data_IF_967689629134
#
_entry.id   IF_967689629134
#
_cell.length_a   1.000
_cell.length_b   1.000
_cell.length_c   1.000
_cell.angle_alpha   90.00
_cell.angle_beta   90.00
_cell.angle_gamma   90.00
#
_symmetry.space_group_name_H-M   'P 1'
#
loop_
_entity.id
_entity.type
_entity.pdbx_description
1 polymer ?
#
# COMPACT_ATOMS: atom_id res chain seq x y z
N UNK A 1 5.70 -17.00 -1.59
CA UNK A 1 6.36 -17.38 -0.12
C UNK A 1 7.59 -17.48 -0.68
N UNK A 2 8.41 -16.45 0.22
CA UNK A 2 10.24 -16.88 1.09
C UNK A 2 9.96 -17.97 2.28
N UNK A 3 11.04 -18.49 1.96
CA UNK A 3 11.61 -19.78 3.40
C UNK A 3 11.78 -18.68 4.23
N UNK A 4 11.17 -18.91 5.30
CA UNK A 4 11.44 -17.97 6.65
C UNK A 4 12.81 -18.58 7.26
N UNK A 5 13.41 -19.89 7.18
CA UNK A 5 14.70 -19.95 7.43
C UNK A 5 15.93 -20.57 6.82
N UNK A 6 15.59 -19.43 5.99
CA UNK A 6 16.77 -18.70 4.81
C UNK A 6 17.83 -18.33 5.37
N UNK A 7 18.75 -18.66 5.62
CA UNK A 7 20.03 -17.77 6.02
C UNK A 7 20.81 -18.72 7.81
N UNK A 8 19.35 -19.76 7.72
CA UNK A 8 19.79 -20.25 9.16
C UNK A 8 20.50 -21.50 9.16
N UNK A 9 21.71 -21.62 8.51
CA UNK A 9 23.09 -22.51 8.35
C UNK A 9 22.98 -23.36 6.80
N UNK A 10 21.68 -23.80 6.44
CA UNK A 10 21.36 -24.66 5.05
C UNK A 10 20.85 -24.08 3.74
N UNK A 11 21.18 -24.79 2.87
CA UNK A 11 20.73 -23.50 1.72
C UNK A 11 19.07 -24.40 1.29
N UNK A 12 18.52 -23.55 0.94
CA UNK A 12 17.00 -23.87 0.57
C UNK A 12 16.82 -25.05 -0.30
N UNK A 13 16.05 -25.82 -0.33
CA UNK A 13 15.70 -26.73 -1.25
C UNK A 13 15.20 -26.62 -1.88
N UNK A 14 14.01 -25.47 -2.25
CA UNK A 14 13.38 -24.84 -3.38
C UNK A 14 11.77 -23.91 -2.49
N UNK A 15 10.70 -24.15 -3.18
CA UNK A 15 9.91 -22.99 -2.74
C UNK A 15 9.12 -23.03 -1.83
N UNK A 16 9.02 -22.37 -0.79
CA UNK A 16 8.59 -22.53 0.48
C UNK A 16 7.03 -23.01 0.45
N UNK A 17 6.35 -24.07 0.23
CA UNK A 17 5.24 -24.58 0.32
C UNK A 17 4.75 -24.99 1.53
N UNK A 18 5.73 -25.51 3.39
CA UNK A 18 5.07 -25.73 4.45
C UNK A 18 4.89 -24.87 5.05
N UNK A 19 3.73 -24.16 5.62
CA UNK A 19 3.26 -23.24 6.49
C UNK A 19 3.43 -23.63 7.57
N UNK A 20 3.81 -22.48 8.78
CA UNK A 20 3.43 -22.83 10.46
C UNK A 20 2.35 -23.47 10.63
N UNK A 21 2.06 -24.84 11.44
CA UNK A 21 0.99 -25.18 11.98
C UNK A 21 0.17 -24.36 12.57
N UNK A 22 0.95 -23.80 13.77
CA UNK A 22 0.28 -22.89 14.51
C UNK A 22 -0.21 -21.26 14.16
N UNK A 23 0.80 -20.48 13.75
CA UNK A 23 0.19 -19.00 13.11
C UNK A 23 -0.53 -19.15 11.93
N UNK A 24 0.67 -20.37 10.56
CA UNK A 24 0.04 -20.03 9.50
C UNK A 24 0.47 -18.96 8.71
N UNK A 25 1.42 -18.04 9.19
CA UNK A 25 1.96 -16.68 8.47
C UNK A 25 2.96 -16.90 8.06
N UNK A 26 4.38 -17.90 8.28
CA UNK A 26 4.90 -18.08 7.90
C UNK A 26 5.69 -19.22 7.22
N UNK A 27 6.51 -19.30 5.78
CA UNK A 27 6.44 -20.53 5.10
C UNK A 27 7.89 -20.59 4.99
N UNK A 28 8.10 -22.45 4.83
CA UNK A 28 9.19 -23.13 4.96
C UNK A 28 9.36 -23.99 3.49
N UNK A 29 10.92 -24.32 3.19
CA UNK A 29 10.66 -25.42 2.12
C UNK A 29 11.35 -26.48 2.47
N UNK A 30 11.58 -26.57 4.11
CA UNK A 30 11.74 -27.90 4.77
C UNK A 30 11.38 -28.07 6.43
N UNK A 31 11.39 -29.22 6.61
CA UNK A 31 11.14 -28.97 7.62
C UNK A 31 12.43 -28.90 9.00
N UNK A 32 13.32 -28.85 8.64
CA UNK A 32 15.00 -28.33 9.08
C UNK A 32 14.68 -27.02 9.40
N UNK A 33 14.41 -26.44 8.37
CA UNK A 33 14.37 -24.86 8.45
C UNK A 33 13.51 -25.13 9.16
N UNK A 34 12.24 -25.34 9.58
CA UNK A 34 11.31 -24.61 10.32
C UNK A 34 12.01 -25.02 11.86
N UNK A 35 12.69 -25.80 12.25
CA UNK A 35 12.99 -26.31 13.44
C UNK A 35 14.21 -25.97 13.75
N UNK A 36 14.91 -25.19 12.58
CA UNK A 36 16.05 -24.28 12.93
C UNK A 36 15.73 -22.79 13.35
N UNK A 37 14.72 -22.09 12.74
CA UNK A 37 14.05 -20.87 13.00
C UNK A 37 13.44 -20.85 14.10
N UNK A 38 12.56 -22.07 14.16
CA UNK A 38 11.86 -22.38 15.75
C UNK A 38 12.48 -21.12 16.80
N UNK A 39 14.00 -20.99 16.93
CA UNK A 39 14.43 -20.40 17.95
C UNK A 39 14.28 -18.63 18.14
N UNK A 40 13.71 -18.31 16.76
CA UNK A 40 13.20 -16.92 16.90
C UNK A 40 11.84 -16.45 16.79
N UNK A 41 11.51 -17.29 15.75
CA UNK A 41 9.81 -17.92 15.55
C UNK A 41 8.89 -17.44 16.48
N UNK A 42 9.39 -18.55 17.47
CA UNK A 42 8.16 -19.10 18.60
C UNK A 42 8.09 -17.81 19.27
N UNK A 43 8.66 -16.60 20.13
CA UNK A 43 9.06 -15.43 20.17
C UNK A 43 7.83 -14.49 19.39
N UNK A 44 7.14 -14.60 18.00
CA UNK A 44 6.43 -14.14 17.17
C UNK A 44 5.44 -15.05 17.27
N UNK A 45 5.23 -16.22 17.03
CA UNK A 45 4.53 -17.11 16.72
C UNK A 45 2.64 -16.65 17.33
N UNK A 46 2.61 -16.59 17.91
CA UNK A 46 1.34 -16.10 19.08
C UNK A 46 0.46 -15.34 18.68
N UNK A 47 1.56 -13.95 18.31
CA UNK A 47 1.26 -12.50 18.17
C UNK A 47 0.80 -12.52 16.51
N UNK A 48 1.36 -13.67 15.57
CA UNK A 48 1.21 -13.68 14.13
C UNK A 48 -0.30 -14.28 14.01
N UNK A 49 -0.22 -15.71 14.72
CA UNK A 49 -1.87 -16.21 15.33
C UNK A 49 -2.89 -15.44 15.44
N UNK A 50 -2.75 -14.94 16.29
CA UNK A 50 -4.02 -14.03 16.51
C UNK A 50 -3.88 -12.87 15.00
N UNK A 51 -3.24 -12.09 14.80
CA UNK A 51 -2.94 -11.44 13.13
C UNK A 51 -3.45 -12.56 12.38
N UNK A 52 -3.06 -13.55 12.10
CA UNK A 52 -3.92 -14.56 11.33
C UNK A 52 -5.32 -15.10 11.24
N UNK A 53 -5.89 -14.55 12.33
CA UNK A 53 -7.21 -14.96 12.47
C UNK A 53 -8.32 -13.66 11.96
N UNK A 54 -7.74 -13.01 11.67
CA UNK A 54 -7.96 -11.44 11.38
C UNK A 54 -8.20 -11.37 9.63
N UNK A 55 -7.49 -12.35 8.93
CA UNK A 55 -7.37 -12.34 7.70
C UNK A 55 -8.20 -12.05 6.70
N UNK A 56 -9.44 -12.58 7.07
CA UNK A 56 -10.76 -12.63 6.49
C UNK A 56 -11.40 -11.01 5.80
N UNK A 57 -11.00 -10.39 7.43
CA UNK A 57 -11.56 -8.81 8.00
C UNK A 57 -10.74 -8.28 6.96
N UNK A 58 -9.76 -8.24 6.80
CA UNK A 58 -8.45 -7.41 6.41
C UNK A 58 -8.32 -7.68 5.08
N UNK A 59 -9.43 -8.69 3.81
CA UNK A 59 -9.54 -8.99 2.88
C UNK A 59 -11.15 -8.53 2.49
N UNK A 60 -12.02 -8.12 3.53
CA UNK A 60 -13.32 -7.58 3.32
C UNK A 60 -13.13 -6.22 2.79
N UNK A 61 -13.00 -5.69 1.51
CA UNK A 61 -12.55 -4.07 0.90
C UNK A 61 -14.24 -3.98 0.45
N UNK A 62 -14.34 -2.72 0.92
CA UNK A 62 -15.72 -2.37 0.16
C UNK A 62 -15.66 -2.73 -1.47
N UNK A 63 -14.84 -2.78 -2.12
CA UNK A 63 -14.86 -2.20 -3.96
C UNK A 63 -15.19 -3.47 -4.64
N UNK A 64 -15.61 -3.17 -5.92
CA UNK A 64 -16.28 -4.32 -6.80
C UNK A 64 -15.20 -5.06 -7.32
N UNK A 65 -14.43 -4.84 -7.18
CA UNK A 65 -13.14 -5.18 -7.39
C UNK A 65 -12.07 -6.33 -6.51
N UNK A 66 -12.57 -6.14 -5.72
CA UNK A 66 -12.15 -7.01 -4.33
C UNK A 66 -11.77 -8.39 -4.73
N UNK A 67 -12.56 -9.16 -5.02
CA UNK A 67 -12.36 -10.38 -5.78
C UNK A 67 -11.47 -10.94 -6.60
N UNK A 68 -11.39 -9.50 -7.69
CA UNK A 68 -10.36 -9.44 -8.52
C UNK A 68 -8.96 -9.43 -8.60
N UNK A 69 -9.12 -8.22 -7.79
CA UNK A 69 -7.67 -7.78 -7.06
C UNK A 69 -6.74 -8.87 -5.91
N UNK A 70 -7.60 -9.34 -5.58
CA UNK A 70 -6.67 -10.16 -3.90
C UNK A 70 -7.04 -11.87 -4.11
N UNK A 71 -8.50 -12.41 -4.21
CA UNK A 71 -8.49 -13.81 -4.39
C UNK A 71 -7.92 -14.28 -5.48
N UNK A 72 -8.42 -13.68 -6.72
CA UNK A 72 -8.26 -14.23 -8.21
C UNK A 72 -7.06 -13.80 -8.19
N UNK A 73 -5.99 -12.84 -7.93
CA UNK A 73 -4.29 -12.79 -8.03
C UNK A 73 -3.97 -13.71 -7.04
N UNK A 74 -4.06 -14.16 -5.86
CA UNK A 74 -3.78 -14.93 -4.62
C UNK A 74 -3.39 -16.60 -5.17
N UNK A 75 -4.97 -16.74 -5.93
CA UNK A 75 -5.09 -18.03 -6.57
C UNK A 75 -4.07 -18.08 -8.13
N UNK A 76 -3.45 -17.07 -8.41
CA UNK A 76 -3.22 -16.96 -9.90
C UNK A 76 -3.92 -17.21 -11.05
N UNK A 77 -5.31 -17.15 -11.12
CA UNK A 77 -6.42 -16.83 -11.60
C UNK A 77 -6.40 -15.75 -12.61
N UNK A 78 -6.12 -14.37 -11.75
CA UNK A 78 -5.92 -13.42 -12.61
C UNK A 78 -4.21 -12.21 -12.01
N UNK A 79 -3.78 -11.65 -12.93
CA UNK A 79 -2.74 -11.07 -12.76
C UNK A 79 -3.17 -9.88 -12.45
N UNK A 80 -1.79 -8.93 -11.65
CA UNK A 80 -2.40 -7.24 -11.53
C UNK A 80 -1.76 -6.92 -13.05
N UNK A 81 -0.91 -7.27 -13.75
CA UNK A 81 -1.10 -6.92 -15.18
C UNK A 81 -2.29 -6.75 -15.95
N UNK A 82 -3.11 -7.95 -15.84
CA UNK A 82 -4.02 -7.92 -16.72
C UNK A 82 -5.32 -7.46 -15.70
N UNK A 83 -5.83 -6.84 -14.72
CA UNK A 83 -6.23 -6.35 -13.79
C UNK A 83 -6.44 -4.79 -14.31
N UNK A 84 -5.32 -4.39 -14.11
CA UNK A 84 -4.88 -3.01 -14.61
C UNK A 84 -5.20 -2.77 -16.14
N UNK A 85 -4.91 -3.57 -17.45
CA UNK A 85 -4.96 -3.56 -18.34
C UNK A 85 -6.42 -3.26 -19.00
N UNK A 86 -7.55 -4.45 -18.68
CA UNK A 86 -9.12 -4.41 -18.76
C UNK A 86 -9.55 -3.29 -18.11
N UNK A 87 -8.65 -2.17 -17.21
CA UNK A 87 -8.75 -0.72 -17.18
C UNK A 87 -8.64 0.27 -17.68
N UNK A 88 -7.52 0.12 -18.86
CA UNK A 88 -6.85 0.93 -19.61
C UNK A 88 -5.65 1.56 -18.54
N UNK A 89 -5.26 1.08 -17.32
CA UNK A 89 -4.09 1.99 -16.68
C UNK A 89 -3.13 1.18 -16.25
N UNK A 90 -2.64 0.52 -17.27
CA UNK A 90 -1.36 -0.73 -17.43
C UNK A 90 -1.06 0.27 -17.72
N UNK A 91 0.52 0.15 -17.09
CA UNK A 91 2.03 0.93 -17.08
C UNK A 91 1.50 2.24 -18.01
N UNK A 92 0.61 3.24 -17.22
CA UNK A 92 0.59 4.62 -17.66
C UNK A 92 0.28 5.55 -16.75
N UNK A 93 0.71 6.98 -16.66
CA UNK A 93 0.91 7.81 -15.20
C UNK A 93 1.18 7.20 -14.00
N UNK A 94 0.79 7.42 -12.91
CA UNK A 94 1.39 6.93 -11.34
C UNK A 94 0.83 5.66 -11.36
N UNK A 95 0.19 4.69 -12.51
CA UNK A 95 -0.02 3.12 -12.84
C UNK A 95 1.41 2.33 -12.59
N UNK A 96 2.43 3.11 -13.32
CA UNK A 96 3.46 2.53 -13.92
C UNK A 96 4.14 1.20 -13.15
N UNK A 97 4.13 1.66 -11.37
CA UNK A 97 4.87 0.62 -10.60
C UNK A 97 3.76 0.32 -10.33
N UNK A 98 2.88 0.00 -10.60
CA UNK A 98 1.73 -1.29 -9.65
C UNK A 98 2.05 -2.50 -10.35
N UNK A 99 2.56 -2.36 -11.55
CA UNK A 99 2.86 -3.80 -11.84
C UNK A 99 4.09 -4.25 -11.82
N UNK A 100 4.52 -5.94 -11.50
CA UNK A 100 6.62 -6.16 -11.81
C UNK A 100 6.81 -5.86 -13.06
N UNK A 101 5.46 -5.45 -14.00
CA UNK A 101 6.39 -5.25 -15.18
C UNK A 101 6.48 -4.08 -15.82
N UNK A 102 6.39 -2.98 -15.09
CA UNK A 102 6.71 -1.86 -15.09
C UNK A 102 7.93 -0.91 -14.47
N UNK A 103 8.28 -2.25 -13.67
CA UNK A 103 10.27 -1.49 -13.22
C UNK A 103 11.32 -1.80 -14.42
N UNK A 104 10.99 -3.00 -15.71
CA UNK A 104 11.47 -2.53 -16.72
C UNK A 104 11.43 -1.21 -17.41
N UNK A 105 10.19 -0.32 -17.45
CA UNK A 105 9.60 0.98 -17.74
C UNK A 105 10.25 2.00 -17.26
N UNK A 106 10.89 1.91 -15.99
CA UNK A 106 11.60 3.15 -14.85
C UNK A 106 13.04 3.40 -15.14
N UNK A 107 13.93 2.16 -15.81
CA UNK A 107 15.30 2.50 -16.37
C UNK A 107 15.54 3.36 -17.91
N UNK A 108 14.16 3.35 -18.08
CA UNK A 108 14.49 4.48 -19.25
C UNK A 108 13.86 6.06 -18.58
N UNK A 109 14.89 6.88 -18.52
CA UNK A 109 14.88 7.97 -18.41
C UNK A 109 13.94 9.29 -18.42
N UNK A 110 13.42 10.31 -18.13
CA UNK A 110 13.41 11.81 -18.07
C UNK A 110 12.18 11.94 -18.99
N UNK A 111 11.62 11.17 -18.85
CA UNK A 111 9.86 11.84 -19.27
C UNK A 111 8.94 11.74 -17.95
N UNK A 112 9.12 12.84 -16.98
CA UNK A 112 8.62 13.18 -15.91
C UNK A 112 6.90 13.63 -16.09
N UNK A 113 6.70 14.37 -17.32
CA UNK A 113 5.57 14.94 -17.49
C UNK A 113 4.42 14.72 -17.80
N UNK A 114 4.41 12.80 -18.51
CA UNK A 114 3.26 12.41 -18.72
C UNK A 114 2.90 10.94 -17.66
N UNK A 115 4.20 11.26 -16.26
CA UNK A 115 4.30 9.77 -14.86
C UNK A 115 3.41 10.53 -13.93
N UNK A 116 2.28 11.77 -13.88
CA UNK A 116 1.68 12.37 -12.28
C UNK A 116 0.22 12.33 -12.65
N UNK A 117 -0.07 12.14 -13.90
CA UNK A 117 -1.17 11.71 -14.20
C UNK A 117 -1.69 10.55 -13.81
N UNK A 118 -3.62 10.96 -13.08
CA UNK A 118 -4.34 9.77 -12.65
C UNK A 118 -4.49 8.71 -13.87
N UNK A 119 -4.50 9.21 -15.27
CA UNK A 119 -5.07 8.39 -15.99
C UNK A 119 -6.54 7.76 -16.00
N UNK A 120 -7.51 8.28 -14.76
CA UNK A 120 -9.08 7.90 -14.68
C UNK A 120 -9.76 9.11 -15.15
N UNK A 121 -11.08 9.27 -15.26
CA UNK A 121 -11.88 10.30 -15.48
C UNK A 121 -11.97 10.83 -14.41
N UNK A 122 -12.20 12.07 -14.32
CA UNK A 122 -12.76 12.67 -13.16
C UNK A 122 -13.49 12.03 -11.76
N UNK A 123 -14.30 11.67 -12.59
CA UNK A 123 -15.89 10.93 -11.53
C UNK A 123 -14.64 9.65 -11.01
N UNK A 124 -13.36 9.65 -10.95
CA UNK A 124 -12.85 8.04 -10.40
C UNK A 124 -11.63 8.23 -9.82
N UNK A 125 -11.48 9.45 -9.86
CA UNK A 125 -10.25 10.34 -9.07
C UNK A 125 -10.45 11.43 -8.18
N UNK A 126 -9.61 10.99 -6.64
CA UNK A 126 -9.71 12.37 -6.14
C UNK A 126 -8.72 14.13 -6.86
N UNK A 127 -9.03 14.09 -8.01
CA UNK A 127 -8.20 15.11 -9.15
C UNK A 127 -8.74 16.12 -8.98
N UNK A 128 -10.25 16.26 -8.59
CA UNK A 128 -10.86 18.17 -7.73
C UNK A 128 -10.49 17.62 -6.02
N UNK A 129 -10.83 19.02 -5.42
CA UNK A 129 -11.11 19.53 -4.28
C UNK A 129 -12.21 19.15 -4.12
N UNK A 130 -12.43 18.26 -2.75
CA UNK A 130 -13.46 17.35 -1.79
C UNK A 130 -14.68 18.46 -1.78
N UNK A 131 -15.78 18.11 -1.79
CA UNK A 131 -17.17 19.11 -1.88
C UNK A 131 -17.41 19.39 -0.41
N UNK A 132 -16.97 18.83 0.37
CA UNK A 132 -16.86 19.69 1.54
C UNK A 132 -15.60 19.09 2.59
N UNK A 133 -15.62 20.09 3.42
CA UNK A 133 -14.43 19.26 4.31
C UNK A 133 -14.57 18.00 5.14
N UNK A 134 -13.82 17.70 5.80
CA UNK A 134 -14.05 16.22 6.57
C UNK A 134 -14.35 16.66 7.93
N UNK A 135 -15.49 16.12 8.14
CA UNK A 135 -16.24 16.50 9.28
C UNK A 135 -16.02 15.62 10.42
N UNK A 136 -15.80 14.15 10.04
CA UNK A 136 -15.66 13.13 11.07
C UNK A 136 -14.43 12.47 10.67
N UNK A 137 -13.48 11.63 11.77
CA UNK A 137 -12.73 10.98 11.36
C UNK A 137 -13.01 9.64 10.33
N UNK A 138 -12.55 9.40 9.30
CA UNK A 138 -12.67 8.57 8.43
C UNK A 138 -12.09 7.07 8.89
N UNK A 139 -12.91 5.93 9.16
CA UNK A 139 -12.60 4.44 9.36
C UNK A 139 -12.81 3.58 8.77
N UNK A 140 -13.12 3.35 7.24
CA UNK A 140 -13.01 3.37 6.37
C UNK A 140 -12.68 3.57 5.16
N UNK A 141 -11.95 2.46 3.85
CA UNK A 141 -12.27 2.54 2.57
C UNK A 141 -13.66 3.05 2.25
N UNK A 142 -14.81 2.86 2.66
CA UNK A 142 -16.21 2.71 1.94
C UNK A 142 -16.51 4.36 2.82
N UNK A 143 -16.10 4.93 3.89
CA UNK A 143 -15.93 6.82 3.99
C UNK A 143 -15.21 7.37 3.43
N UNK A 144 -14.42 7.14 3.03
CA UNK A 144 -13.24 7.57 2.36
C UNK A 144 -13.83 7.95 0.42
N UNK A 145 -14.58 6.98 0.02
CA UNK A 145 -14.94 6.94 -0.68
C UNK A 145 -16.19 7.90 -1.14
N UNK A 146 -16.97 7.53 0.03
CA UNK A 146 -18.41 8.10 0.26
C UNK A 146 -17.94 9.62 0.17
N UNK A 147 -17.10 10.12 0.64
CA UNK A 147 -16.57 11.71 1.09
C UNK A 147 -16.12 12.72 -0.14
N UNK A 148 -15.32 11.35 -0.74
CA UNK A 148 -14.78 11.87 -2.01
C UNK A 148 -15.64 11.86 -3.35
N UNK A 149 -16.94 11.37 -3.20
CA UNK A 149 -17.69 11.22 -4.28
C UNK A 149 -16.99 10.20 -5.04
N UNK A 150 -15.99 9.14 -4.85
CA UNK A 150 -15.82 8.57 -5.51
C UNK A 150 -16.81 7.04 -5.34
N UNK A 151 -16.81 6.46 -6.91
CA UNK A 151 -18.03 5.19 -6.75
C UNK A 151 -16.42 4.03 -6.62
N UNK A 152 -17.38 2.69 -5.84
CA UNK A 152 -16.57 1.55 -5.26
C UNK A 152 -16.07 1.02 -6.37
N UNK A 153 -15.97 1.00 -7.76
CA UNK A 153 -15.33 0.71 -9.00
C UNK A 153 -14.22 1.17 -9.08
N UNK A 154 -13.51 2.04 -8.81
CA UNK A 154 -12.64 3.31 -9.45
C UNK A 154 -11.42 2.41 -8.26
N UNK A 155 -10.32 2.10 -8.79
CA UNK A 155 -8.93 1.37 -8.50
C UNK A 155 -7.71 2.26 -7.92
N UNK A 156 -8.62 3.38 -7.53
CA UNK A 156 -7.98 4.53 -7.14
C UNK A 156 -7.77 4.11 -5.65
N UNK A 157 -8.00 3.52 -4.68
CA UNK A 157 -7.57 2.78 -3.50
C UNK A 157 -5.91 1.98 -4.14
N UNK A 158 -5.58 1.34 -4.78
CA UNK A 158 -4.44 1.20 -5.15
C UNK A 158 -3.08 2.29 -4.69
N UNK A 159 -3.65 3.61 -5.48
CA UNK A 159 -2.88 4.54 -5.60
C UNK A 159 -2.64 5.39 -4.38
N UNK A 160 -3.43 5.16 -3.76
CA UNK A 160 -4.36 5.49 -2.48
C UNK A 160 -3.86 5.46 -0.80
N UNK A 161 -3.32 4.12 -1.18
CA UNK A 161 -3.09 3.18 0.22
C UNK A 161 -2.05 4.07 1.20
N UNK A 162 -0.71 4.46 0.51
CA UNK A 162 -0.26 5.11 1.28
C UNK A 162 -0.49 6.24 2.01
N UNK A 163 -0.84 7.34 1.18
CA UNK A 163 -1.41 8.67 1.78
C UNK A 163 -2.44 8.33 3.06
N UNK A 164 -3.63 7.76 2.51
CA UNK A 164 -4.52 6.68 4.02
C UNK A 164 -4.08 6.07 4.62
N UNK A 165 -3.06 5.21 4.83
CA UNK A 165 -2.16 4.69 5.94
C UNK A 165 -1.28 6.11 6.22
N UNK A 166 -1.12 6.69 6.09
CA UNK A 166 -0.59 7.86 7.41
C UNK A 166 -1.41 8.55 7.66
N UNK A 167 -2.39 8.91 6.75
CA UNK A 167 -3.86 9.77 7.66
C UNK A 167 -4.34 8.78 8.74
N UNK A 168 -4.07 7.40 8.54
CA UNK A 168 -5.11 6.85 9.47
C UNK A 168 -3.85 6.48 11.59
N UNK A 169 -2.51 6.45 10.38
CA UNK A 169 -1.44 6.56 11.51
C UNK A 169 -1.70 7.37 12.28
N UNK A 170 -1.37 9.05 11.57
CA UNK A 170 -1.42 10.40 12.48
C UNK A 170 -2.59 10.40 13.26
N UNK A 171 -3.87 9.85 12.98
CA UNK A 171 -4.97 9.74 13.83
C UNK A 171 -5.08 8.90 14.42
N UNK A 172 -4.49 7.66 14.81
CA UNK A 172 -3.95 6.84 15.88
C UNK A 172 -3.16 7.07 17.20
N UNK A 173 -2.34 7.94 16.49
CA UNK A 173 -1.04 8.52 16.80
C UNK A 173 -2.39 9.77 17.95
N UNK A 174 -3.31 10.13 18.07
CA UNK A 174 -3.98 11.12 18.73
C UNK A 174 -3.33 12.20 18.07
N UNK A 175 -3.24 12.72 17.26
CA UNK A 175 -2.74 14.29 16.40
C UNK A 175 -3.99 14.49 15.79
N UNK A 176 -4.69 13.50 15.80
CA UNK A 176 -6.20 13.71 14.30
C UNK A 176 -6.77 14.62 15.43
N UNK A 177 -6.93 14.96 16.43
CA UNK A 177 -7.84 15.46 17.60
C UNK A 177 -7.32 16.66 18.10
N UNK A 178 -5.71 17.08 17.36
CA UNK A 178 -5.08 18.10 17.75
C UNK A 178 -4.84 18.95 16.50
N UNK A 179 -5.60 18.67 14.97
CA UNK A 179 -5.33 19.27 14.09
C UNK A 179 -5.68 20.89 13.84
N UNK A 180 -6.67 20.94 14.94
CA UNK A 180 -7.53 22.35 15.18
C UNK A 180 -6.51 23.44 15.66
N UNK A 181 -5.35 23.04 16.33
CA UNK A 181 -4.39 23.39 17.32
C UNK A 181 -2.73 23.55 16.48
N UNK A 182 -2.44 22.49 15.73
CA UNK A 182 -1.45 22.26 14.32
C UNK A 182 -1.85 22.97 13.17
N UNK A 183 -0.99 24.14 12.90
CA UNK A 183 -0.69 24.66 11.70
C UNK A 183 0.31 24.26 10.79
N UNK A 184 1.05 23.56 11.11
CA UNK A 184 1.82 22.87 10.42
C UNK A 184 2.29 20.91 10.98
N UNK A 185 2.43 20.44 10.16
CA UNK A 185 2.45 18.89 10.10
C UNK A 185 3.75 18.58 9.25
N UNK A 186 4.97 18.06 9.82
CA UNK A 186 6.01 17.74 9.39
C UNK A 186 5.77 16.15 9.58
N UNK A 187 5.77 15.25 8.32
CA UNK A 187 5.83 13.79 8.12
C UNK A 187 7.86 13.01 7.47
N UNK A 188 8.29 12.56 8.15
CA UNK A 188 9.07 12.11 7.69
C UNK A 188 8.97 10.96 7.28
N UNK A 189 9.35 10.56 6.37
CA UNK A 189 8.69 9.50 5.73
C UNK A 189 9.68 8.54 5.33
N UNK A 190 10.40 7.51 5.95
CA UNK A 190 11.46 6.91 5.39
C UNK A 190 11.19 5.32 5.01
N UNK A 191 12.56 5.43 3.79
CA UNK A 191 12.30 4.24 3.09
C UNK A 191 11.65 4.40 1.67
N UNK A 192 10.96 5.36 0.84
CA UNK A 192 10.24 5.34 0.13
C UNK A 192 11.10 4.64 -1.35
N UNK A 193 10.13 3.86 -2.12
CA UNK A 193 10.43 2.97 -2.94
C UNK A 193 9.69 3.84 -4.66
N UNK A 194 8.74 2.96 -4.35
CA UNK A 194 7.48 3.50 -5.73
C UNK A 194 6.85 4.58 -5.63
N UNK A 195 6.37 5.03 -4.27
CA UNK A 195 6.19 6.64 -3.74
C UNK A 195 6.70 7.97 -4.25
N UNK A 196 8.25 7.59 -4.84
CA UNK A 196 9.17 8.43 -5.10
C UNK A 196 8.31 8.86 -6.70
N UNK A 197 7.48 7.44 -7.32
CA UNK A 197 7.11 8.11 -8.82
C UNK A 197 5.85 8.45 -8.47
N UNK A 198 4.84 8.44 -7.25
CA UNK A 198 3.53 8.63 -6.98
C UNK A 198 3.29 9.76 -6.14
N UNK A 199 4.35 10.45 -6.05
CA UNK A 199 4.52 12.06 -5.32
C UNK A 199 2.91 12.77 -5.58
N UNK A 200 2.61 12.86 -6.48
CA UNK A 200 1.36 13.80 -6.85
C UNK A 200 0.03 12.75 -5.74
N UNK A 201 -0.16 11.46 -5.35
CA UNK A 201 -0.78 11.07 -5.18
C UNK A 201 -0.47 11.47 -3.32
N UNK A 202 -0.07 12.04 -2.67
CA UNK A 202 0.38 12.33 -1.15
C UNK A 202 -0.26 14.01 -1.18
N UNK A 203 -0.28 14.40 -2.67
CA UNK A 203 -1.54 15.33 -2.30
C UNK A 203 -2.64 15.40 -1.68
N UNK A 204 -2.97 14.66 -1.74
CA UNK A 204 -4.47 13.92 -1.35
C UNK A 204 -4.54 14.23 0.26
N UNK A 205 -3.11 14.39 0.90
CA UNK A 205 -2.96 14.43 2.36
C UNK A 205 -3.33 16.15 2.74
N UNK A 206 -3.00 17.14 1.52
CA UNK A 206 -3.99 18.57 1.92
C UNK A 206 -5.42 18.33 2.08
N UNK A 207 -6.53 17.62 1.46
CA UNK A 207 -7.75 18.00 1.36
C UNK A 207 -7.69 16.77 3.10
N UNK A 208 -7.05 16.09 3.08
CA UNK A 208 -7.61 15.21 4.60
C UNK A 208 -6.88 16.04 5.64
N UNK A 209 -6.15 17.11 5.82
CA UNK A 209 -5.98 17.86 6.78
C UNK A 209 -5.92 19.29 6.53
N UNK A 210 -7.75 19.97 6.44
CA UNK A 210 -7.82 20.76 6.27
C UNK A 210 -6.94 21.64 7.25
N UNK A 211 -6.78 22.98 6.80
CA UNK A 211 -6.46 24.06 7.36
C UNK A 211 -4.52 23.94 8.11
N UNK A 212 -4.13 22.80 8.02
CA UNK A 212 -3.03 22.29 8.11
C UNK A 212 -1.54 22.19 7.12
N UNK A 213 -0.63 23.22 7.23
CA UNK A 213 0.48 22.70 6.19
C UNK A 213 1.02 21.63 6.46
N UNK A 214 0.83 20.77 5.53
CA UNK A 214 1.46 19.28 5.96
C UNK A 214 2.62 19.06 4.56
N UNK A 215 3.59 19.28 5.63
CA UNK A 215 5.34 18.93 4.62
C UNK A 215 5.66 17.52 5.20
N UNK A 216 6.19 16.91 3.76
CA UNK A 216 6.77 15.49 3.70
C UNK A 216 8.42 15.32 3.47
N UNK A 217 8.80 15.08 3.97
CA UNK A 217 10.40 14.79 3.79
C UNK A 217 10.45 13.28 3.57
N UNK A 218 10.92 12.98 2.42
CA UNK A 218 11.17 11.60 1.90
C UNK A 218 12.99 11.34 1.92
N UNK A 219 12.55 10.03 2.99
CA UNK A 219 14.88 10.36 3.64
C UNK A 219 14.56 8.70 3.26
N UNK A 220 16.10 8.26 2.22
CA UNK A 220 16.10 6.84 1.80
C UNK A 220 17.18 7.07 0.98
N UNK A 221 18.01 5.60 0.83
CA UNK A 221 18.66 5.59 -0.09
C UNK A 221 17.94 5.42 -1.44
N UNK A 222 17.53 5.37 -1.82
CA UNK A 222 16.21 5.74 -3.33
C UNK A 222 16.57 7.37 -3.48
N UNK A 223 16.17 7.88 -2.45
CA UNK A 223 15.77 9.45 -2.49
C UNK A 223 16.75 10.14 -3.52
N UNK A 224 16.63 10.88 -4.86
CA UNK A 224 17.35 10.90 -5.42
C UNK A 224 18.43 12.70 -4.68
N UNK A 225 19.79 12.74 -4.30
CA UNK A 225 20.34 13.78 -3.84
C UNK A 225 19.99 15.40 -4.42
N UNK A 226 19.26 15.74 -5.80
CA UNK A 226 18.20 17.12 -5.90
C UNK A 226 17.34 17.00 -5.55
N UNK A 227 16.42 16.19 -4.13
CA UNK A 227 15.59 16.19 -3.60
C UNK A 227 15.32 16.03 -2.23
N UNK A 228 16.72 15.89 -1.43
CA UNK A 228 17.20 15.82 -0.48
C UNK A 228 17.53 17.02 0.42
#
# INVERSE_FOLDING_TARGET
MECAGKGSGTRCLGPARKRCGRCGAVSYCSASHQISHWKVHREECERLEQQMRNLDLLNDFPFTFSQESTVQISEKQESRCSFLRKRGIHQVGLWVCECRCGASVTSFGNSRLESDTWNLSNILCPCRGPSSPIAKALCSWKDYYEWRCIPLQSPVSLLLHWPLTVYHSIQLAGLGSLTSEISKLCIHYLGPEKELLQLAVFGELRALFPGVFVQIELIGPAVPHHRS
#
